data_IF_573259842859
#
_entry.id   IF_573259842859
#
_cell.length_a   1.000
_cell.length_b   1.000
_cell.length_c   1.000
_cell.angle_alpha   90.00
_cell.angle_beta   90.00
_cell.angle_gamma   90.00
#
_symmetry.space_group_name_H-M   'P 1'
#
loop_
_entity.id
_entity.type
_entity.pdbx_description
1 polymer ?
#
# COMPACT_ATOMS: atom_id res chain seq x y z
N UNK A 1 4.00 -17.16 -16.62
CA UNK A 1 4.66 -15.53 -16.20
C UNK A 1 3.04 -15.17 -15.28
N UNK A 2 3.68 -14.67 -13.97
CA UNK A 2 2.51 -14.38 -13.61
C UNK A 2 2.51 -12.74 -13.45
N UNK A 3 1.11 -12.09 -13.64
CA UNK A 3 0.78 -10.78 -13.92
C UNK A 3 1.50 -10.31 -12.73
N UNK A 4 2.34 -8.53 -12.66
CA UNK A 4 2.40 -7.92 -11.60
C UNK A 4 2.20 -6.20 -11.63
N UNK A 5 1.89 -6.04 -10.71
CA UNK A 5 1.19 -4.32 -10.88
C UNK A 5 2.38 -3.52 -9.47
N UNK A 6 2.47 -2.11 -10.12
CA UNK A 6 2.99 -1.35 -9.63
C UNK A 6 2.16 -0.36 -8.47
N UNK A 7 2.63 -0.42 -7.05
CA UNK A 7 1.43 0.82 -6.57
C UNK A 7 2.34 2.10 -6.19
N UNK A 8 2.21 3.13 -6.44
CA UNK A 8 2.66 4.00 -5.98
C UNK A 8 1.89 4.89 -4.93
N UNK A 9 2.19 4.83 -3.62
CA UNK A 9 1.64 5.04 -2.42
C UNK A 9 2.67 5.80 -1.52
N UNK A 10 1.41 7.09 -1.09
CA UNK A 10 2.44 7.84 0.00
C UNK A 10 2.17 8.01 1.67
N UNK A 11 2.88 7.57 2.56
CA UNK A 11 2.91 6.86 3.93
C UNK A 11 2.38 8.42 4.57
N UNK A 12 1.67 8.08 5.51
CA UNK A 12 1.61 9.03 6.24
C UNK A 12 1.91 8.61 8.04
N UNK A 13 2.98 8.31 8.47
CA UNK A 13 3.15 7.48 9.74
C UNK A 13 2.70 8.07 10.74
N UNK A 14 2.47 7.14 12.27
CA UNK A 14 1.51 7.98 13.13
C UNK A 14 0.33 8.21 13.19
N UNK A 15 -0.80 7.39 12.18
CA UNK A 15 -1.79 7.34 12.12
C UNK A 15 -2.48 6.45 13.41
N UNK A 16 -3.78 6.59 13.93
CA UNK A 16 -4.25 6.28 14.85
C UNK A 16 -4.65 4.51 14.16
N UNK A 17 -4.97 4.39 13.23
CA UNK A 17 -4.73 2.96 12.23
C UNK A 17 -4.71 3.18 11.09
N UNK A 18 -3.98 1.99 10.84
CA UNK A 18 -3.40 1.60 9.15
C UNK A 18 -4.80 2.00 8.26
N UNK A 19 -4.60 2.16 7.35
CA UNK A 19 -5.72 2.41 6.24
C UNK A 19 -5.59 3.47 4.66
N UNK A 20 -5.89 2.82 4.26
CA UNK A 20 -6.25 3.29 2.84
C UNK A 20 -6.89 4.78 3.01
N UNK A 21 -6.52 6.00 2.60
CA UNK A 21 -7.11 6.75 2.85
C UNK A 21 -7.83 7.98 1.77
N UNK A 22 -7.56 7.06 0.55
CA UNK A 22 -7.80 7.69 -0.81
C UNK A 22 -7.00 7.60 -1.65
N UNK A 23 -7.06 8.46 -2.61
CA UNK A 23 -5.85 8.69 -3.82
C UNK A 23 -5.94 10.31 -4.01
N UNK A 24 -4.48 10.80 -4.32
CA UNK A 24 -3.98 11.93 -4.23
C UNK A 24 -2.79 12.12 -5.10
N UNK A 25 -3.00 12.96 -6.27
CA UNK A 25 -1.82 12.95 -7.26
C UNK A 25 -1.17 11.88 -7.88
N UNK A 26 -1.98 10.59 -8.14
CA UNK A 26 -1.66 9.95 -8.84
C UNK A 26 -1.24 8.64 -7.61
N UNK A 27 -1.12 8.93 -6.52
CA UNK A 27 -0.64 8.12 -5.26
C UNK A 27 -2.10 7.51 -4.64
N UNK A 28 -1.72 6.10 -3.86
CA UNK A 28 -2.52 6.08 -3.05
C UNK A 28 -2.18 6.58 -1.45
N UNK A 29 -2.89 6.95 -0.65
CA UNK A 29 -2.78 7.61 0.71
C UNK A 29 -2.66 6.97 1.71
N UNK A 30 -1.64 6.33 2.30
CA UNK A 30 -1.95 5.13 3.00
C UNK A 30 -1.25 5.78 4.44
N UNK A 31 -2.19 5.56 5.39
CA UNK A 31 -2.24 6.13 6.86
C UNK A 31 -1.45 5.00 7.69
N UNK A 32 -0.75 4.97 8.18
CA UNK A 32 -0.02 3.73 8.97
C UNK A 32 0.27 4.16 9.91
N UNK A 33 -0.40 3.12 11.58
CA UNK A 33 -0.42 3.11 12.85
C UNK A 33 1.53 2.69 12.89
N UNK A 34 2.26 2.93 12.77
CA UNK A 34 3.26 2.99 13.23
C UNK A 34 4.47 3.97 12.91
N UNK A 35 5.44 4.26 13.78
CA UNK A 35 6.27 5.41 13.49
C UNK A 35 6.73 5.93 12.50
N UNK A 36 7.53 6.62 11.50
CA UNK A 36 8.40 7.29 11.05
C UNK A 36 9.45 6.82 11.35
N UNK A 37 10.02 6.16 11.26
CA UNK A 37 11.27 4.85 11.42
C UNK A 37 11.28 4.06 10.33
N UNK A 38 12.37 4.05 9.77
CA UNK A 38 12.66 3.61 7.73
C UNK A 38 12.10 2.51 8.33
N UNK A 39 12.60 1.63 8.87
CA UNK A 39 12.62 -0.13 8.69
C UNK A 39 10.87 -0.14 9.72
N UNK A 40 10.74 0.13 10.49
CA UNK A 40 9.41 -0.13 10.76
C UNK A 40 8.41 0.93 10.55
N UNK A 41 8.34 1.94 9.44
CA UNK A 41 7.47 2.55 8.23
C UNK A 41 7.13 1.42 7.39
N UNK A 42 8.28 1.18 6.78
CA UNK A 42 8.35 -0.13 5.44
C UNK A 42 7.94 -1.66 5.64
N UNK A 43 7.63 -2.01 6.92
CA UNK A 43 7.85 -3.10 7.27
C UNK A 43 5.80 -2.90 7.71
N UNK A 44 5.65 -2.39 8.30
CA UNK A 44 3.82 -1.65 8.07
C UNK A 44 3.37 -1.55 7.10
N UNK A 45 4.10 -0.74 6.09
CA UNK A 45 3.20 -1.11 4.82
C UNK A 45 3.02 -2.47 3.94
N UNK A 46 3.97 -2.84 4.43
CA UNK A 46 4.42 -4.18 3.31
C UNK A 46 3.32 -5.09 4.12
N UNK A 47 3.37 -5.18 5.67
CA UNK A 47 1.88 -5.77 6.03
C UNK A 47 0.93 -5.34 5.85
N UNK A 48 0.32 -4.26 5.87
CA UNK A 48 -0.77 -3.33 5.60
C UNK A 48 -1.05 -4.01 4.27
N UNK A 49 -0.38 -3.89 3.72
CA UNK A 49 -0.86 -3.88 1.70
C UNK A 49 -1.05 -5.44 1.55
N UNK A 50 0.18 -6.58 2.09
CA UNK A 50 0.15 -7.80 2.35
C UNK A 50 -1.55 -8.11 2.62
N UNK A 51 -2.11 -8.08 3.76
CA UNK A 51 -3.14 -7.93 4.32
C UNK A 51 -4.58 -7.14 3.57
N UNK A 52 -4.31 -6.32 3.20
CA UNK A 52 -5.19 -5.64 2.22
C UNK A 52 -5.98 -6.05 0.99
N UNK A 53 -4.66 -6.84 0.16
CA UNK A 53 -4.75 -7.53 -1.04
C UNK A 53 -4.87 -9.14 -0.86
N UNK A 54 -4.41 -9.68 0.37
CA UNK A 54 -4.56 -10.83 0.59
C UNK A 54 -3.57 -11.84 -0.61
N UNK A 55 -2.33 -11.20 -0.22
CA UNK A 55 -1.17 -12.00 -1.00
C UNK A 55 0.34 -12.26 0.33
N UNK A 56 1.24 -13.37 0.02
CA UNK A 56 1.94 -12.93 0.92
C UNK A 56 2.79 -11.92 0.92
N UNK A 57 3.61 -11.82 1.86
CA UNK A 57 4.38 -10.23 2.11
C UNK A 57 5.63 -10.49 0.66
N UNK A 58 6.01 -11.82 0.55
CA UNK A 58 6.93 -11.70 -0.45
C UNK A 58 6.46 -11.90 -1.20
N UNK A 59 5.50 -11.75 -1.63
CA UNK A 59 4.97 -11.24 -3.56
C UNK A 59 4.96 -9.49 -3.03
N UNK A 60 5.51 -8.83 -2.40
CA UNK A 60 5.58 -7.50 -2.51
C UNK A 60 6.97 -6.73 -2.38
N UNK A 61 7.57 -5.97 -3.34
CA UNK A 61 8.74 -5.49 -3.39
C UNK A 61 8.74 -4.27 -2.99
N UNK A 62 9.43 -3.75 -2.20
CA UNK A 62 9.63 -2.02 -1.94
C UNK A 62 10.68 -1.83 -3.08
N UNK A 63 10.32 -1.80 -4.24
CA UNK A 63 10.97 -0.71 -5.71
C UNK A 63 11.65 0.59 -4.99
N UNK A 64 10.77 1.45 -4.49
CA UNK A 64 11.92 3.17 -4.30
C UNK A 64 11.07 3.45 -3.30
N UNK A 65 11.79 4.36 -2.77
CA UNK A 65 11.01 5.30 -1.45
C UNK A 65 11.71 4.69 -0.06
N UNK A 66 12.99 3.95 -0.11
CA UNK A 66 12.69 3.04 1.40
C UNK A 66 13.14 4.69 2.06
N UNK A 67 13.69 5.60 2.22
CA UNK A 67 13.69 6.65 3.18
C UNK A 67 12.73 7.56 2.60
N UNK A 68 11.70 7.09 1.68
CA UNK A 68 10.86 8.66 1.54
C UNK A 68 9.31 8.33 2.02
N UNK A 69 8.57 9.21 1.91
CA UNK A 69 7.44 8.53 2.68
C UNK A 69 6.53 8.83 0.91
N UNK A 70 7.20 8.75 -0.09
CA UNK A 70 6.96 8.53 -1.54
C UNK A 70 7.30 6.79 -1.92
N UNK A 71 6.40 5.72 -1.66
CA UNK A 71 6.97 4.73 -2.04
C UNK A 71 6.55 4.39 -3.66
N UNK A 72 6.76 3.21 -4.12
CA UNK A 72 6.71 1.97 -4.96
C UNK A 72 6.94 0.85 -4.40
N UNK A 73 5.78 0.12 -4.96
CA UNK A 73 5.81 -1.26 -4.23
C UNK A 73 5.73 -2.27 -5.26
N UNK A 74 5.70 -3.28 -5.88
CA UNK A 74 5.44 -4.22 -6.48
C UNK A 74 4.34 -5.43 -6.29
N UNK A 75 3.78 -5.52 -6.43
CA UNK A 75 2.85 -6.50 -6.28
C UNK A 75 2.90 -7.66 -6.92
N UNK A 76 3.25 -9.17 -7.42
CA UNK A 76 3.41 -10.19 -7.78
C UNK A 76 2.32 -10.78 -7.09
N UNK A 77 1.24 -11.55 -8.75
CA UNK A 77 0.43 -12.36 -9.01
C UNK A 77 -0.84 -11.19 -8.50
N UNK A 78 -0.46 -9.94 -9.08
CA UNK A 78 -1.92 -9.44 -9.13
C UNK A 78 -1.94 -8.34 -10.46
N UNK A 79 -3.05 -8.30 -11.43
CA UNK A 79 -2.77 -6.77 -11.78
C UNK A 79 -3.32 -5.83 -11.63
N UNK A 80 -3.57 -4.82 -12.80
CA UNK A 80 -3.93 -3.20 -11.99
C UNK A 80 -5.28 -3.88 -11.92
N UNK A 81 -6.18 -4.84 -12.63
CA UNK A 81 -8.13 -4.53 -12.32
C UNK A 81 -8.22 -5.53 -11.24
N UNK A 82 -7.23 -6.14 -10.83
CA UNK A 82 -7.19 -6.80 -9.45
C UNK A 82 -7.50 -5.96 -8.10
N UNK A 83 -6.28 -4.91 -8.59
CA UNK A 83 -5.79 -4.06 -7.62
C UNK A 83 -7.52 -2.82 -7.60
N UNK A 84 -7.44 -2.45 -8.33
CA UNK A 84 -8.93 -1.45 -9.03
C UNK A 84 -9.98 -2.35 -8.13
N UNK A 85 -10.33 -3.16 -8.86
CA UNK A 85 -11.12 -4.25 -8.02
C UNK A 85 -11.43 -3.95 -6.26
N UNK A 86 -9.93 -4.23 -5.80
CA UNK A 86 -10.10 -4.81 -4.47
C UNK A 86 -10.31 -3.08 -3.78
N UNK A 87 -10.00 -2.04 -4.57
CA UNK A 87 -9.98 -0.59 -3.85
C UNK A 87 -11.40 -0.25 -3.90
N UNK A 88 -11.99 -0.34 -5.15
CA UNK A 88 -13.77 0.13 -5.67
C UNK A 88 -14.24 -0.73 -4.05
N UNK A 89 -13.97 -2.21 -3.81
CA UNK A 89 -15.17 -2.66 -2.68
C UNK A 89 -14.56 -2.14 -1.39
N UNK A 90 -13.89 -1.83 -1.14
CA UNK A 90 -13.18 -1.58 0.50
C UNK A 90 -14.11 -0.38 0.52
N UNK A 91 -14.61 -0.61 2.05
CA UNK A 91 -15.29 0.28 2.95
C UNK A 91 -14.96 1.46 3.28
N UNK A 92 -13.39 0.97 3.31
CA UNK A 92 -12.25 2.64 4.03
C UNK A 92 -12.53 3.08 2.81
N UNK A 93 -12.29 4.99 3.08
CA UNK A 93 -12.06 5.87 2.16
C UNK A 93 -12.96 6.39 1.11
N UNK A 94 -14.42 4.87 1.36
CA UNK A 94 -15.25 5.42 0.14
C UNK A 94 -16.30 6.46 0.83
N UNK A 95 -16.72 7.59 0.15
CA UNK A 95 -18.14 8.14 0.53
C UNK A 95 -19.25 7.21 0.09
N UNK A 96 -20.63 7.31 0.87
CA UNK A 96 -21.50 6.36 0.76
C UNK A 96 -22.32 7.37 0.64
#
# INVERSE_FOLDING_TARGET
>A
MRPSVQLRVRVIPNARKSEFAGQREGELVLRLNAPALEGKANKAAVEFVSHYFGVSRASIVLLSGEKSRHKIFEIVGLDLSDVERKLASSPTGRPN
#
